data_IF_295340717866
#
_entry.id   IF_295340717866
#
_cell.length_a   1.000
_cell.length_b   1.000
_cell.length_c   1.000
_cell.angle_alpha   90.00
_cell.angle_beta   90.00
_cell.angle_gamma   90.00
#
_symmetry.space_group_name_H-M   'P 1'
#
loop_
_entity.id
_entity.type
_entity.pdbx_description
1 polymer ?
#
# COMPACT_ATOMS: atom_id res chain seq x y z
N UNK A 1 8.26 -37.97 -71.90
CA UNK A 1 8.25 -38.74 -70.95
C UNK A 1 9.26 -37.69 -69.83
N UNK A 2 8.56 -36.36 -69.48
CA UNK A 2 9.34 -35.53 -68.52
C UNK A 2 8.00 -34.39 -67.58
N UNK A 3 7.39 -35.45 -67.03
CA UNK A 3 6.24 -34.59 -66.30
C UNK A 3 5.75 -35.29 -64.92
N UNK A 4 6.60 -36.38 -64.73
CA UNK A 4 6.97 -36.62 -62.74
C UNK A 4 7.58 -36.45 -62.05
N UNK A 5 8.37 -35.49 -62.53
CA UNK A 5 9.50 -35.15 -61.32
C UNK A 5 9.30 -33.53 -60.42
N UNK A 6 8.58 -32.78 -61.32
CA UNK A 6 8.65 -31.54 -60.53
C UNK A 6 7.58 -31.17 -59.76
N UNK A 7 6.60 -32.09 -59.31
CA UNK A 7 5.54 -31.58 -58.17
C UNK A 7 6.08 -32.32 -57.05
N UNK A 8 7.01 -33.11 -56.57
CA UNK A 8 7.56 -33.26 -55.74
C UNK A 8 8.30 -31.88 -55.08
N UNK A 9 9.24 -31.48 -56.38
CA UNK A 9 10.03 -30.72 -56.17
C UNK A 9 9.48 -29.46 -55.54
N UNK A 10 8.02 -29.00 -56.18
CA UNK A 10 7.84 -27.76 -55.64
C UNK A 10 7.06 -28.10 -54.43
N UNK A 11 6.57 -29.03 -53.88
CA UNK A 11 5.86 -29.26 -52.76
C UNK A 11 6.94 -29.32 -51.54
N UNK A 12 8.44 -29.73 -51.71
CA UNK A 12 9.37 -29.44 -50.77
C UNK A 12 10.00 -27.19 -50.84
N UNK A 13 9.81 -26.65 -52.07
CA UNK A 13 9.99 -26.02 -52.08
C UNK A 13 9.48 -24.99 -51.26
N UNK A 14 7.39 -25.47 -51.57
CA UNK A 14 6.74 -24.55 -51.02
C UNK A 14 6.89 -25.10 -49.12
N UNK A 15 7.26 -26.15 -48.94
CA UNK A 15 7.14 -26.19 -47.30
C UNK A 15 8.28 -25.78 -46.52
N UNK A 16 9.86 -25.89 -47.43
CA UNK A 16 10.89 -25.07 -47.04
C UNK A 16 10.50 -23.24 -46.82
N UNK A 17 9.57 -23.01 -47.84
CA UNK A 17 9.10 -21.40 -47.79
C UNK A 17 8.11 -21.59 -46.46
N UNK A 18 7.10 -22.49 -45.81
CA UNK A 18 6.26 -22.22 -44.94
C UNK A 18 6.96 -22.25 -44.07
N UNK A 19 8.10 -23.34 -43.79
CA UNK A 19 9.20 -23.49 -42.77
C UNK A 19 9.86 -21.89 -42.66
N UNK A 20 10.33 -21.40 -43.54
CA UNK A 20 11.03 -20.47 -43.32
C UNK A 20 9.87 -18.89 -42.94
N UNK A 21 8.48 -18.85 -43.22
CA UNK A 21 7.74 -17.98 -42.72
C UNK A 21 7.16 -18.31 -41.14
N UNK A 22 7.63 -19.64 -40.56
CA UNK A 22 7.36 -19.49 -39.14
C UNK A 22 9.01 -18.80 -38.50
N UNK A 23 9.16 -18.32 -38.56
CA UNK A 23 10.21 -17.26 -37.62
C UNK A 23 8.85 -16.74 -36.48
N UNK A 24 8.82 -18.14 -35.58
CA UNK A 24 8.15 -17.76 -34.22
C UNK A 24 9.46 -16.16 -33.63
N UNK A 25 8.69 -15.21 -34.03
CA UNK A 25 9.50 -14.20 -33.01
C UNK A 25 9.09 -14.74 -32.02
N UNK A 26 10.50 -15.32 -31.04
CA UNK A 26 10.53 -15.78 -29.83
C UNK A 26 10.52 -14.11 -28.85
N UNK A 27 9.50 -13.83 -28.72
CA UNK A 27 9.55 -12.95 -27.83
C UNK A 27 10.75 -12.91 -26.70
N UNK A 28 11.74 -12.25 -26.81
CA UNK A 28 12.69 -12.22 -25.86
C UNK A 28 12.26 -12.31 -24.46
N UNK A 29 12.11 -13.50 -23.48
CA UNK A 29 11.44 -13.62 -22.07
C UNK A 29 12.14 -11.98 -21.02
N UNK A 30 11.17 -11.50 -20.16
CA UNK A 30 11.40 -10.35 -19.52
C UNK A 30 12.98 -10.26 -18.68
N UNK A 31 13.98 -10.11 -19.03
CA UNK A 31 14.90 -9.99 -17.86
C UNK A 31 15.13 -8.92 -17.06
N UNK A 32 15.76 -9.30 -15.45
CA UNK A 32 16.00 -8.29 -14.57
C UNK A 32 17.45 -7.61 -15.13
N UNK A 33 17.61 -6.59 -15.03
CA UNK A 33 18.84 -5.54 -15.43
C UNK A 33 18.90 -5.09 -13.80
N UNK A 34 20.22 -5.29 -13.53
CA UNK A 34 20.65 -4.17 -12.26
C UNK A 34 21.15 -3.46 -11.96
N UNK A 35 21.40 -2.30 -11.82
CA UNK A 35 21.86 -1.13 -11.35
C UNK A 35 22.46 -0.78 -9.95
N UNK A 36 23.73 -0.93 -9.69
CA UNK A 36 24.62 -0.35 -11.05
C UNK A 36 25.41 -1.59 -11.15
N UNK A 37 25.07 -3.09 -10.97
CA UNK A 37 25.98 -4.00 -11.54
C UNK A 37 26.10 -4.54 -13.10
N UNK A 38 25.21 -4.08 -13.76
CA UNK A 38 24.73 -4.30 -15.16
C UNK A 38 25.19 -3.26 -15.92
N UNK A 39 25.13 -1.92 -15.25
CA UNK A 39 24.86 -0.50 -16.06
C UNK A 39 25.25 0.79 -14.66
N UNK A 40 26.25 1.35 -14.78
CA UNK A 40 26.39 2.18 -13.78
C UNK A 40 25.32 3.27 -13.55
N UNK A 41 25.03 3.61 -14.56
CA UNK A 41 23.34 4.87 -14.64
C UNK A 41 22.22 3.69 -14.88
N UNK A 42 21.29 4.47 -14.12
CA UNK A 42 19.39 4.19 -14.75
C UNK A 42 19.12 4.37 -15.74
N UNK A 43 19.44 4.90 -16.29
CA UNK A 43 19.26 5.85 -17.97
C UNK A 43 19.83 4.71 -18.37
N UNK A 44 20.96 4.38 -18.80
CA UNK A 44 21.70 3.42 -19.17
C UNK A 44 20.97 2.04 -19.30
N UNK A 45 20.63 1.41 -18.09
CA UNK A 45 20.07 0.11 -18.04
C UNK A 45 18.80 0.36 -18.39
N UNK A 46 17.65 1.45 -18.76
CA UNK A 46 16.64 1.73 -19.46
C UNK A 46 16.98 1.53 -21.18
N UNK A 47 17.73 2.32 -21.32
CA UNK A 47 18.62 2.36 -23.09
C UNK A 47 18.49 0.86 -22.96
N UNK A 48 19.05 0.04 -22.62
CA UNK A 48 19.48 -0.98 -23.03
C UNK A 48 18.39 -2.11 -22.45
N UNK A 49 17.12 -1.92 -21.92
CA UNK A 49 16.39 -2.99 -21.66
C UNK A 49 15.31 -3.39 -22.62
N UNK A 50 14.65 -4.33 -23.08
CA UNK A 50 13.26 -4.11 -24.18
C UNK A 50 12.24 -4.89 -23.25
N UNK A 51 11.00 -3.95 -24.18
CA UNK A 51 9.75 -3.93 -23.73
C UNK A 51 9.22 -5.39 -22.66
N UNK A 52 9.19 -4.98 -21.59
CA UNK A 52 8.97 -6.22 -20.27
C UNK A 52 9.87 -6.52 -19.64
N UNK A 53 11.00 -6.10 -19.75
CA UNK A 53 11.94 -6.43 -18.34
C UNK A 53 11.93 -4.95 -17.52
N UNK A 54 12.76 -5.74 -16.37
CA UNK A 54 12.54 -5.34 -15.51
C UNK A 54 13.79 -4.34 -14.63
N UNK A 55 13.94 -3.11 -14.52
CA UNK A 55 15.74 -2.79 -14.28
C UNK A 55 14.77 -2.30 -12.30
N UNK A 56 15.73 -3.04 -11.77
CA UNK A 56 16.14 -3.34 -10.29
C UNK A 56 17.20 -2.46 -10.21
N UNK A 57 17.11 -0.94 -9.43
CA UNK A 57 18.28 -0.34 -8.88
C UNK A 57 18.28 -0.53 -7.11
N UNK A 58 19.58 -0.93 -6.72
CA UNK A 58 20.01 -0.90 -5.56
C UNK A 58 19.93 0.36 -4.41
N UNK A 59 19.90 0.31 -3.65
CA UNK A 59 20.00 1.23 -2.10
C UNK A 59 21.37 2.32 -2.81
N UNK A 60 21.05 3.33 -2.65
CA UNK A 60 22.46 4.41 -3.47
C UNK A 60 21.45 5.80 -3.67
N UNK A 61 22.71 6.80 -4.12
CA UNK A 61 22.46 8.14 -4.65
C UNK A 61 22.46 8.51 -5.67
N UNK A 62 21.47 8.69 -6.85
CA UNK A 62 21.82 8.72 -8.36
C UNK A 62 21.69 9.99 -8.41
N UNK A 63 22.20 10.78 -9.26
CA UNK A 63 22.05 11.96 -9.62
C UNK A 63 21.13 12.26 -11.35
N UNK A 64 19.84 11.56 -11.65
CA UNK A 64 19.54 11.34 -12.80
C UNK A 64 18.36 12.37 -13.38
N UNK A 65 17.61 12.30 -14.69
CA UNK A 65 16.61 12.37 -14.99
C UNK A 65 16.52 11.31 -15.67
N UNK A 66 15.20 10.56 -15.50
CA UNK A 66 14.99 9.59 -16.05
C UNK A 66 13.86 9.63 -17.25
N UNK A 67 13.67 8.72 -18.94
CA UNK A 67 13.06 9.30 -19.27
C UNK A 67 13.00 7.62 -19.80
N UNK A 68 11.53 7.19 -19.95
CA UNK A 68 11.49 5.66 -20.40
C UNK A 68 10.66 6.00 -21.61
N UNK A 69 10.53 4.71 -22.46
CA UNK A 69 9.84 5.17 -23.44
C UNK A 69 10.08 3.75 -24.15
N UNK A 70 9.64 3.21 -23.38
CA UNK A 70 8.96 1.44 -23.70
C UNK A 70 8.53 0.72 -22.44
N UNK A 71 7.83 -0.27 -22.63
CA UNK A 71 6.90 -1.09 -21.65
C UNK A 71 8.00 -1.46 -20.67
N UNK A 72 8.35 -1.15 -18.88
CA UNK A 72 9.42 -1.95 -18.47
C UNK A 72 8.66 -1.38 -16.61
N UNK A 73 9.17 -2.37 -16.17
CA UNK A 73 9.37 -2.27 -14.42
C UNK A 73 10.09 -1.69 -13.99
N UNK A 74 10.48 -0.49 -13.65
CA UNK A 74 11.63 0.60 -12.92
C UNK A 74 11.43 0.30 -11.28
N UNK A 75 11.93 -0.64 -10.78
CA UNK A 75 12.32 -0.51 -8.99
C UNK A 75 13.52 -0.39 -8.52
N UNK A 76 13.04 1.03 -7.29
CA UNK A 76 14.05 0.33 -6.68
C UNK A 76 14.46 -0.39 -5.43
N UNK A 77 15.50 -0.99 -4.26
CA UNK A 77 15.78 -1.62 -3.58
C UNK A 77 14.28 -1.15 -2.46
N UNK A 78 14.60 0.47 -1.77
CA UNK A 78 13.78 0.27 -0.76
C UNK A 78 13.46 2.19 -1.28
N UNK A 79 12.54 2.50 -1.13
CA UNK A 79 12.25 4.25 -1.05
C UNK A 79 12.70 4.93 -0.21
N UNK A 80 13.24 4.55 1.31
CA UNK A 80 14.19 5.20 1.63
C UNK A 80 15.40 5.44 1.38
N UNK A 81 15.74 4.15 0.28
CA UNK A 81 17.59 4.19 0.20
C UNK A 81 17.99 4.44 -0.86
N UNK A 82 16.75 4.02 -1.68
CA UNK A 82 17.02 4.20 -3.42
C UNK A 82 16.39 5.08 -3.97
N UNK A 83 17.31 6.20 -3.80
CA UNK A 83 17.11 7.96 -3.71
C UNK A 83 18.06 8.71 -5.93
N UNK A 84 16.62 9.01 -6.10
CA UNK A 84 16.39 9.74 -7.41
C UNK A 84 16.78 11.27 -7.32
N UNK A 85 17.86 11.75 -7.13
CA UNK A 85 18.57 13.47 -7.26
C UNK A 85 18.09 14.28 -8.35
N UNK A 86 17.55 14.43 -8.94
CA UNK A 86 17.16 15.31 -10.42
C UNK A 86 17.75 16.22 -10.49
N UNK A 87 18.86 16.99 -9.62
CA UNK A 87 19.46 18.11 -9.84
C UNK A 87 18.94 19.24 -10.31
N UNK A 88 17.31 19.44 -9.82
CA UNK A 88 16.81 20.53 -10.10
C UNK A 88 16.26 20.32 -12.11
N UNK A 89 16.50 19.07 -12.56
CA UNK A 89 15.29 18.54 -13.99
C UNK A 89 13.99 19.00 -13.70
N UNK A 90 13.35 19.11 -14.83
CA UNK A 90 12.10 18.87 -14.95
C UNK A 90 11.53 17.32 -14.49
N UNK A 91 11.57 16.81 -14.93
CA UNK A 91 11.39 15.28 -14.32
C UNK A 91 12.24 14.37 -13.23
N UNK A 92 11.60 14.17 -12.58
CA UNK A 92 12.71 12.86 -11.59
C UNK A 92 12.38 11.61 -12.58
N UNK A 93 11.86 11.03 -12.69
CA UNK A 93 11.09 10.04 -13.96
C UNK A 93 9.97 10.33 -15.12
N UNK A 94 10.12 11.07 -16.41
CA UNK A 94 9.12 11.16 -17.36
C UNK A 94 8.84 9.40 -17.93
N UNK A 95 7.51 9.22 -18.72
CA UNK A 95 7.68 7.89 -19.78
C UNK A 95 6.09 8.77 -20.46
N UNK A 96 6.29 8.06 -21.53
CA UNK A 96 5.65 8.83 -22.64
C UNK A 96 4.98 7.76 -23.47
N UNK A 97 3.55 7.15 -24.02
CA UNK A 97 3.23 6.29 -24.79
C UNK A 97 3.46 4.73 -24.13
N UNK A 98 3.72 4.57 -23.43
CA UNK A 98 3.88 2.99 -22.54
C UNK A 98 3.41 3.14 -21.25
N UNK A 99 3.30 1.89 -20.88
CA UNK A 99 2.76 1.55 -19.58
C UNK A 99 3.82 1.09 -18.73
N UNK A 100 4.09 1.46 -17.77
CA UNK A 100 5.30 1.72 -16.49
C UNK A 100 4.96 0.80 -15.18
N UNK A 101 5.67 0.34 -14.61
CA UNK A 101 5.66 -0.22 -13.45
C UNK A 101 6.84 0.93 -12.44
N UNK A 102 6.53 1.95 -11.76
CA UNK A 102 7.55 2.63 -11.16
C UNK A 102 7.43 2.60 -9.39
N UNK A 103 8.30 1.97 -8.76
CA UNK A 103 8.15 1.59 -7.84
C UNK A 103 9.61 1.97 -6.85
N UNK A 104 9.60 1.91 -5.44
CA UNK A 104 10.48 2.32 -4.57
C UNK A 104 11.63 2.92 -4.48
N UNK A 105 11.25 4.47 -4.89
CA UNK A 105 12.26 5.83 -5.45
C UNK A 105 11.78 6.47 -4.17
N UNK A 106 13.11 7.09 -3.53
CA UNK A 106 12.76 8.60 -3.34
C UNK A 106 13.44 9.83 -4.04
N UNK A 107 12.48 10.30 -4.42
CA UNK A 107 12.78 11.12 -5.87
C UNK A 107 12.84 12.88 -5.18
N UNK A 108 13.25 13.42 -5.38
CA UNK A 108 13.96 15.16 -4.54
C UNK A 108 14.51 15.94 -6.11
N UNK A 109 14.86 17.11 -5.76
CA UNK A 109 14.92 18.56 -6.54
C UNK A 109 14.65 18.18 -7.84
N UNK A 110 13.58 17.96 -8.55
CA UNK A 110 12.95 18.22 -9.78
C UNK A 110 11.93 19.15 -9.25
N UNK A 111 11.17 19.57 -10.63
CA UNK A 111 10.12 20.58 -11.22
C UNK A 111 8.51 19.35 -10.41
N UNK A 112 8.90 18.34 -11.49
CA UNK A 112 8.07 17.38 -11.34
C UNK A 112 8.18 15.35 -10.87
N UNK A 113 8.11 15.11 -9.63
CA UNK A 113 8.52 14.03 -9.02
C UNK A 113 8.22 12.71 -10.19
N UNK A 114 7.29 12.33 -11.06
CA UNK A 114 6.87 11.35 -11.98
C UNK A 114 5.90 12.08 -12.81
N UNK A 115 6.07 11.68 -14.12
CA UNK A 115 5.21 12.24 -15.55
C UNK A 115 4.67 10.83 -15.90
N UNK A 116 3.76 10.64 -16.20
CA UNK A 116 3.12 10.00 -17.21
C UNK A 116 2.16 9.94 -18.29
N UNK A 117 2.45 10.25 -19.89
CA UNK A 117 1.98 10.90 -20.34
C UNK A 117 1.19 9.85 -21.33
N UNK A 118 -0.32 10.14 -21.86
CA UNK A 118 -0.79 8.74 -22.62
C UNK A 118 -0.50 7.40 -22.64
N UNK A 119 -0.92 6.93 -21.48
CA UNK A 119 -0.45 5.23 -20.73
C UNK A 119 -1.25 4.80 -20.17
N UNK A 120 -1.72 3.54 -20.49
CA UNK A 120 -2.95 3.26 -20.35
C UNK A 120 -2.05 1.77 -18.88
N UNK A 121 -2.94 1.92 -18.18
CA UNK A 121 -2.73 0.74 -16.74
C UNK A 121 -0.85 0.71 -16.65
N UNK A 122 -0.52 2.39 -16.35
CA UNK A 122 0.77 2.18 -15.74
C UNK A 122 0.67 1.83 -14.08
N UNK A 123 1.48 1.30 -13.01
CA UNK A 123 1.51 1.42 -11.89
C UNK A 123 2.62 2.34 -11.12
N UNK A 124 2.40 3.46 -10.61
CA UNK A 124 3.14 4.12 -9.86
C UNK A 124 2.46 3.85 -7.92
N UNK A 125 3.79 2.92 -7.70
CA UNK A 125 3.67 2.48 -6.08
C UNK A 125 4.98 2.62 -5.40
N UNK A 126 4.65 2.86 -3.69
CA UNK A 126 5.09 2.96 -2.59
C UNK A 126 7.02 3.74 -3.22
N UNK A 127 6.62 4.89 -3.51
CA UNK A 127 7.64 5.78 -3.28
C UNK A 127 7.34 7.14 -2.89
N UNK A 128 8.41 7.79 -1.96
CA UNK A 128 8.62 9.00 -1.69
C UNK A 128 9.04 10.42 -2.76
N UNK A 129 7.96 11.02 -2.70
CA UNK A 129 8.11 12.43 -3.14
C UNK A 129 7.64 13.72 -3.16
N UNK A 130 9.23 14.24 -3.32
CA UNK A 130 9.07 15.54 -3.06
C UNK A 130 9.86 16.60 -4.04
N UNK A 131 8.63 17.28 -5.17
CA UNK A 131 8.90 18.20 -5.79
C UNK A 131 8.39 19.69 -5.75
N UNK A 132 9.34 20.62 -6.82
CA UNK A 132 8.82 21.50 -6.74
C UNK A 132 7.48 22.53 -7.02
N UNK A 133 6.85 22.07 -8.28
CA UNK A 133 5.46 22.10 -8.67
C UNK A 133 4.61 20.86 -8.37
N UNK A 134 4.69 19.06 -8.89
CA UNK A 134 4.08 17.93 -8.85
C UNK A 134 4.65 16.94 -8.49
N UNK A 135 3.86 16.73 -7.45
CA UNK A 135 4.53 14.80 -7.24
C UNK A 135 4.40 14.15 -8.07
N UNK A 136 2.98 13.62 -8.46
CA UNK A 136 2.59 12.69 -9.84
C UNK A 136 1.79 13.60 -10.52
N UNK A 137 2.06 13.15 -11.89
CA UNK A 137 1.09 14.05 -12.72
C UNK A 137 0.69 12.58 -13.90
N UNK A 138 -0.67 12.19 -14.29
CA UNK A 138 -0.98 11.60 -15.29
C UNK A 138 -1.57 12.52 -16.15
N UNK A 139 -0.83 12.18 -17.60
CA UNK A 139 -1.71 13.25 -18.60
C UNK A 139 -2.03 12.46 -19.64
N UNK A 140 -3.31 12.19 -20.52
CA UNK A 140 -4.06 11.60 -21.14
C UNK A 140 -3.88 10.03 -21.02
N UNK A 141 -3.91 9.47 -19.24
CA UNK A 141 -3.41 8.37 -19.01
C UNK A 141 -4.59 7.47 -18.00
N UNK A 142 -5.02 6.75 -18.68
CA UNK A 142 -6.21 5.75 -17.86
C UNK A 142 -6.09 4.37 -17.59
N UNK A 143 -6.59 3.89 -16.65
CA UNK A 143 -6.61 2.32 -16.10
C UNK A 143 -5.53 2.52 -15.02
N UNK A 144 -4.66 3.44 -14.76
CA UNK A 144 -3.64 3.38 -14.37
C UNK A 144 -4.37 3.44 -12.47
N UNK A 145 -3.11 2.91 -12.06
CA UNK A 145 -2.83 3.15 -10.59
C UNK A 145 -1.58 3.88 -9.80
N UNK A 146 -2.23 4.42 -8.88
CA UNK A 146 -1.62 5.49 -7.83
C UNK A 146 -1.64 4.99 -6.55
N UNK A 147 -0.39 4.21 -5.79
CA UNK A 147 -0.76 3.86 -4.43
C UNK A 147 0.22 3.49 -3.78
N UNK A 148 0.20 4.08 -2.08
CA UNK A 148 0.88 4.01 -1.42
C UNK A 148 2.50 4.26 -1.50
N UNK A 149 1.80 5.60 -2.11
CA UNK A 149 3.17 6.85 -2.06
C UNK A 149 2.91 7.50 -1.25
N UNK A 150 4.21 8.22 -0.60
CA UNK A 150 4.27 9.62 0.09
C UNK A 150 4.41 10.68 -0.67
N UNK A 151 3.80 11.66 -0.45
CA UNK A 151 4.09 12.80 -1.71
C UNK A 151 3.97 14.05 -0.64
N UNK A 152 5.02 14.74 -0.31
CA UNK A 152 5.06 15.95 0.99
C UNK A 152 5.98 17.51 0.39
N UNK A 153 5.64 18.08 0.89
CA UNK A 153 5.98 19.28 0.43
C UNK A 153 6.17 19.80 -0.74
N UNK A 154 5.42 19.82 -1.69
CA UNK A 154 5.41 20.45 -3.17
C UNK A 154 4.47 21.36 -3.23
N UNK A 155 5.04 22.59 -3.68
CA UNK A 155 4.94 23.92 -3.52
C UNK A 155 3.34 24.26 -4.05
N UNK A 156 2.98 23.21 -5.38
CA UNK A 156 1.91 23.39 -5.76
C UNK A 156 0.75 22.40 -5.84
N UNK A 157 0.69 20.83 -6.38
CA UNK A 157 0.03 20.27 -6.49
C UNK A 157 0.49 18.50 -6.43
N UNK A 158 0.38 17.85 -5.51
CA UNK A 158 0.38 16.61 -4.90
C UNK A 158 0.03 15.50 -6.13
N UNK A 159 -0.63 14.91 -6.30
CA UNK A 159 -1.59 14.00 -7.43
C UNK A 159 -1.90 15.22 -8.52
N UNK A 160 -1.85 14.98 -9.87
CA UNK A 160 -2.52 15.47 -10.80
C UNK A 160 -3.17 14.16 -12.14
N UNK A 161 -4.29 14.64 -12.01
CA UNK A 161 -4.57 13.43 -13.54
C UNK A 161 -5.68 14.89 -14.20
N UNK A 162 -5.04 14.71 -15.47
CA UNK A 162 -5.56 16.08 -16.11
C UNK A 162 -5.74 15.51 -17.84
N UNK A 163 -5.66 16.00 -18.82
CA UNK A 163 -5.83 16.01 -20.05
C UNK A 163 -7.33 14.71 -20.01
N UNK A 164 -8.03 14.51 -19.44
CA UNK A 164 -9.02 12.93 -19.11
C UNK A 164 -8.84 12.27 -18.80
N UNK A 165 -7.62 12.08 -17.90
CA UNK A 165 -7.15 10.98 -17.21
C UNK A 165 -8.44 10.03 -16.41
N UNK A 166 -8.97 9.06 -17.01
CA UNK A 166 -9.83 8.62 -16.17
C UNK A 166 -9.99 6.71 -16.18
N UNK A 167 -10.78 6.83 -15.13
CA UNK A 167 -10.53 4.78 -14.78
C UNK A 167 -9.55 5.08 -13.99
N UNK A 168 -8.95 5.79 -13.58
CA UNK A 168 -7.37 5.28 -12.47
C UNK A 168 -8.44 5.21 -10.84
N UNK A 169 -7.10 4.65 -10.39
CA UNK A 169 -7.53 3.93 -8.86
C UNK A 169 -6.45 4.82 -8.61
N UNK A 170 -6.45 5.28 -7.27
CA UNK A 170 -5.97 6.23 -6.34
C UNK A 170 -6.39 5.90 -5.04
N UNK A 171 -5.29 5.13 -3.97
CA UNK A 171 -5.23 4.25 -3.07
C UNK A 171 -4.24 4.34 -2.38
N UNK A 172 -4.57 4.32 -0.52
CA UNK A 172 -3.27 4.28 0.19
C UNK A 172 -2.57 5.08 0.09
N UNK A 173 -2.58 6.38 -0.57
CA UNK A 173 -0.92 7.35 -0.61
C UNK A 173 -1.37 8.06 0.71
N UNK A 174 -0.12 8.63 0.50
CA UNK A 174 -0.69 9.92 2.10
C UNK A 174 0.39 11.15 1.01
N UNK A 175 -0.30 12.05 1.18
CA UNK A 175 -0.34 13.51 0.49
C UNK A 175 -0.22 14.58 1.55
N UNK A 176 0.18 15.48 1.80
CA UNK A 176 0.38 15.95 2.76
C UNK A 176 1.38 17.60 2.68
N UNK A 177 1.23 18.60 3.30
CA UNK A 177 2.11 20.16 3.14
C UNK A 177 1.90 20.47 1.91
N UNK A 178 1.30 20.07 0.67
CA UNK A 178 0.94 20.37 -0.43
C UNK A 178 -0.23 21.59 -0.78
N UNK A 179 0.12 22.24 -2.00
CA UNK A 179 -0.73 23.62 -2.05
C UNK A 179 -1.86 22.92 -2.45
N UNK A 180 -2.32 22.22 -3.55
CA UNK A 180 -2.98 20.78 -3.47
C UNK A 180 -2.73 19.38 -3.59
N UNK A 181 -3.34 18.82 -2.76
CA UNK A 181 -3.82 17.45 -2.26
C UNK A 181 -3.51 16.92 -3.55
N UNK A 182 -4.86 16.97 -3.86
CA UNK A 182 -5.08 15.97 -5.56
C UNK A 182 -6.13 17.14 -6.20
N UNK A 183 -5.56 16.88 -7.99
CA UNK A 183 -6.06 17.92 -9.02
C UNK A 183 -6.92 16.73 -10.08
N UNK A 184 -8.05 16.40 -10.45
CA UNK A 184 -8.61 15.87 -11.27
C UNK A 184 -9.67 16.69 -12.61
N UNK A 185 -9.04 15.96 -13.98
CA UNK A 185 -9.90 16.45 -15.06
C UNK A 185 -10.13 15.52 -15.57
N UNK A 186 -10.76 14.43 -15.23
CA UNK A 186 -11.41 12.64 -16.12
C UNK A 186 -12.08 12.78 -15.42
N UNK A 187 -13.01 11.56 -15.36
CA UNK A 187 -14.02 11.17 -14.73
C UNK A 187 -13.69 9.33 -14.16
N UNK A 188 -14.66 8.89 -13.64
CA UNK A 188 -14.77 7.15 -13.24
C UNK A 188 -13.52 6.97 -12.21
N UNK A 189 -12.26 8.11 -11.98
CA UNK A 189 -11.72 7.77 -10.96
C UNK A 189 -12.02 7.47 -9.86
N UNK A 190 -11.41 6.50 -9.36
CA UNK A 190 -11.21 6.31 -8.22
C UNK A 190 -10.60 5.56 -6.83
N UNK A 191 -11.21 7.00 -6.01
CA UNK A 191 -9.96 7.73 -4.35
C UNK A 191 -10.65 7.19 -3.28
N UNK A 192 -10.04 6.34 -2.59
CA UNK A 192 -10.19 6.27 -1.32
C UNK A 192 -9.09 5.82 -0.76
N UNK A 193 -9.13 5.20 0.66
CA UNK A 193 -8.22 5.12 1.91
C UNK A 193 -6.82 5.89 1.57
N UNK A 194 -6.77 7.24 1.40
CA UNK A 194 -5.63 8.06 0.84
C UNK A 194 -5.96 9.24 2.30
N UNK A 195 -4.55 9.71 2.52
CA UNK A 195 -4.29 10.21 3.76
C UNK A 195 -4.12 11.96 3.40
N UNK A 196 -5.03 12.99 2.86
CA UNK A 196 -4.84 13.84 2.41
C UNK A 196 -4.21 14.80 4.24
N UNK A 197 -3.35 15.37 4.25
CA UNK A 197 -2.80 16.52 5.35
C UNK A 197 -2.31 17.29 4.96
N UNK A 198 -2.36 18.73 6.18
CA UNK A 198 -2.65 19.58 6.07
C UNK A 198 -2.11 20.78 4.22
N UNK A 199 -2.68 20.13 3.51
CA UNK A 199 -2.44 20.78 2.39
C UNK A 199 -3.57 21.90 2.42
N UNK A 200 -2.88 23.26 1.46
CA UNK A 200 -3.25 24.62 1.39
C UNK A 200 -4.97 23.71 1.21
N UNK A 201 -5.49 23.16 0.20
CA UNK A 201 -6.82 22.76 -0.40
C UNK A 201 -6.19 21.16 -0.58
N UNK A 202 -7.48 20.47 0.37
CA UNK A 202 -7.26 18.83 -0.08
C UNK A 202 -7.79 18.43 -1.31
N UNK A 203 -8.34 19.14 -1.90
CA UNK A 203 -8.76 19.01 -3.69
C UNK A 203 -8.58 20.54 -4.34
N UNK A 204 -8.12 20.57 -5.30
CA UNK A 204 -7.45 21.58 -6.72
C UNK A 204 -8.78 21.50 -7.30
N UNK A 205 -9.03 22.20 -8.57
CA UNK A 205 -9.96 22.26 -9.38
C UNK A 205 -10.27 20.96 -10.19
N UNK A 206 -11.50 20.88 -9.82
CA UNK A 206 -12.49 19.44 -10.54
C UNK A 206 -13.27 19.87 -11.64
N UNK A 207 -13.21 19.71 -12.63
CA UNK A 207 -14.35 19.83 -13.36
C UNK A 207 -15.31 19.12 -13.00
N UNK A 208 -17.13 18.70 -13.37
CA UNK A 208 -17.92 18.98 -12.44
C UNK A 208 -17.96 17.08 -13.12
N UNK A 209 -16.95 16.12 -13.34
CA UNK A 209 -17.22 14.99 -13.78
C UNK A 209 -17.05 14.30 -12.52
N UNK A 210 -17.56 13.18 -12.71
CA UNK A 210 -18.57 12.29 -11.67
C UNK A 210 -17.09 11.31 -11.38
N UNK A 211 -16.59 11.34 -10.18
CA UNK A 211 -15.27 10.34 -9.32
C UNK A 211 -16.03 9.75 -8.25
N UNK A 212 -15.79 8.70 -7.88
CA UNK A 212 -16.01 7.93 -6.61
C UNK A 212 -14.82 8.18 -5.90
N UNK A 213 -15.31 8.25 -4.49
CA UNK A 213 -14.32 9.24 -3.76
C UNK A 213 -14.65 8.14 -2.26
N UNK A 214 -15.33 7.23 -2.19
CA UNK A 214 -14.89 6.15 -1.29
C UNK A 214 -15.52 4.39 -1.97
N UNK A 215 -14.88 3.43 -1.00
CA UNK A 215 -15.95 2.72 -1.56
C UNK A 215 -17.35 2.00 -0.93
N UNK A 216 -17.84 0.95 -0.31
CA UNK A 216 -18.57 0.65 0.09
C UNK A 216 -18.97 1.56 1.22
N UNK A 217 -17.75 1.40 2.05
CA UNK A 217 -17.88 1.55 3.66
C UNK A 217 -17.12 2.61 3.96
N UNK A 218 -15.51 3.04 2.92
CA UNK A 218 -14.77 3.93 4.08
C UNK A 218 -14.63 4.99 2.57
N UNK A 219 -14.03 5.75 2.67
CA UNK A 219 -13.49 6.78 1.77
C UNK A 219 -11.94 7.22 2.24
N UNK A 220 -11.88 8.45 2.66
CA UNK A 220 -10.42 9.01 2.80
C UNK A 220 -10.47 9.93 3.96
N UNK A 221 -8.84 9.95 4.14
CA UNK A 221 -8.72 11.00 5.49
C UNK A 221 -8.67 12.57 4.75
N UNK A 222 -9.20 13.15 5.35
CA UNK A 222 -8.71 14.42 5.17
C UNK A 222 -8.86 15.69 6.51
N UNK A 223 -7.53 16.28 6.63
CA UNK A 223 -6.98 16.69 7.62
C UNK A 223 -8.31 18.06 8.16
N UNK A 224 -8.81 18.51 7.26
CA UNK A 224 -9.79 19.29 7.66
C UNK A 224 -11.20 19.25 7.56
N UNK A 225 -11.21 17.79 7.27
CA UNK A 225 -12.70 17.30 8.08
C UNK A 225 -13.14 17.20 9.84
N UNK A 226 -14.48 18.19 9.89
CA UNK A 226 -15.08 18.51 11.21
C UNK A 226 -16.66 17.88 11.77
N UNK A 227 -16.40 16.83 10.62
CA UNK A 227 -17.42 16.01 11.29
C UNK A 227 -17.75 15.24 12.23
N UNK A 228 -18.68 14.39 12.45
CA UNK A 228 -18.93 13.28 14.50
C UNK A 228 -18.85 12.13 13.49
N UNK A 229 -18.29 11.55 14.30
CA UNK A 229 -18.35 10.04 14.55
C UNK A 229 -19.44 9.47 15.69
N UNK A 230 -20.91 9.82 15.76
CA UNK A 230 -21.60 8.97 16.54
C UNK A 230 -21.73 7.98 16.61
N UNK A 231 -21.72 6.94 15.60
CA UNK A 231 -21.27 5.66 15.54
C UNK A 231 -20.39 5.15 16.12
N UNK A 232 -19.60 5.91 16.39
CA UNK A 232 -18.25 5.60 16.81
C UNK A 232 -17.72 4.08 16.11
N UNK A 233 -17.55 4.49 14.85
CA UNK A 233 -16.64 3.37 14.26
C UNK A 233 -15.28 3.68 13.55
N UNK A 234 -15.26 5.21 13.38
CA UNK A 234 -14.07 5.57 12.83
C UNK A 234 -14.50 6.16 11.36
N UNK A 235 -15.33 6.34 11.32
CA UNK A 235 -16.02 6.51 10.13
C UNK A 235 -17.26 8.14 10.13
N UNK A 236 -16.95 9.22 9.46
CA UNK A 236 -17.55 10.03 9.72
C UNK A 236 -19.02 10.16 8.90
N UNK A 237 -19.84 10.70 10.33
CA UNK A 237 -21.59 10.51 9.85
C UNK A 237 -21.53 11.59 8.72
N UNK A 238 -21.08 12.63 8.35
CA UNK A 238 -21.57 13.67 7.21
C UNK A 238 -20.45 13.28 5.90
N UNK A 239 -20.93 13.68 5.05
CA UNK A 239 -20.54 13.35 3.50
C UNK A 239 -19.27 15.12 3.76
N UNK A 240 -17.94 14.66 3.15
CA UNK A 240 -16.87 15.64 2.75
C UNK A 240 -16.98 16.30 1.48
N UNK A 241 -17.62 17.09 1.21
CA UNK A 241 -18.10 17.78 0.09
C UNK A 241 -16.76 18.17 -0.40
N UNK A 242 -16.73 17.56 -2.01
CA UNK A 242 -15.73 18.16 -3.01
C UNK A 242 -16.64 19.50 -3.73
N UNK A 243 -17.71 19.20 -4.86
CA UNK A 243 -18.05 19.85 -5.69
C UNK A 243 -19.46 19.76 -5.31
N UNK A 244 -20.26 20.32 -6.53
CA UNK A 244 -21.74 20.11 -6.74
C UNK A 244 -22.18 18.87 -7.20
N UNK A 245 -20.58 17.39 -7.72
CA UNK A 245 -21.24 16.58 -8.23
C UNK A 245 -20.51 15.25 -7.28
N UNK A 246 -18.87 15.80 -6.73
CA UNK A 246 -18.59 14.86 -6.26
C UNK A 246 -18.26 15.18 -4.41
N UNK A 247 -18.45 13.41 -3.48
CA UNK A 247 -18.34 13.65 -2.28
C UNK A 247 -18.08 12.77 -1.88
N UNK A 248 -17.20 12.83 -0.98
CA UNK A 248 -16.65 11.28 -0.10
C UNK A 248 -18.16 11.21 1.39
N UNK A 249 -18.98 10.17 0.94
CA UNK A 249 -19.91 9.44 1.68
C UNK A 249 -19.30 8.70 3.01
N UNK A 250 -18.35 8.40 2.99
CA UNK A 250 -17.40 8.06 3.95
C UNK A 250 -16.18 8.58 4.56
N UNK A 251 -16.12 9.67 5.01
CA UNK A 251 -14.70 10.35 5.22
C UNK A 251 -13.52 9.80 6.73
N UNK A 252 -12.90 9.65 6.70
CA UNK A 252 -12.39 8.72 8.08
C UNK A 252 -12.09 9.76 9.11
N UNK A 253 -11.94 9.36 9.96
CA UNK A 253 -11.98 10.33 11.15
C UNK A 253 -10.44 10.36 11.74
N UNK A 254 -9.44 9.62 10.96
CA UNK A 254 -8.28 9.15 11.06
C UNK A 254 -7.52 8.78 10.29
N UNK A 255 -5.91 8.53 10.11
CA UNK A 255 -5.43 8.20 8.90
C UNK A 255 -5.76 6.96 9.27
N UNK A 256 -5.92 6.04 7.56
CA UNK A 256 -5.90 5.23 7.00
C UNK A 256 -4.25 4.82 6.90
N UNK A 257 -4.39 3.68 7.46
CA UNK A 257 -3.02 2.69 7.66
C UNK A 257 -3.09 1.27 7.08
N UNK A 258 -2.13 0.74 6.58
CA UNK A 258 -2.34 -1.01 6.16
C UNK A 258 -0.83 -1.35 6.49
N UNK A 259 -0.91 -2.24 7.05
CA UNK A 259 0.56 -3.56 7.35
C UNK A 259 0.39 -4.85 7.42
N UNK A 260 1.70 -5.15 6.45
CA UNK A 260 1.74 -6.56 5.60
C UNK A 260 2.55 -6.86 6.71
N UNK A 261 1.92 -8.25 6.61
CA UNK A 261 2.54 -9.45 7.88
C UNK A 261 2.73 -10.04 7.09
N UNK A 262 4.39 -10.74 7.43
CA UNK A 262 4.79 -12.29 6.69
C UNK A 262 4.80 -13.39 7.97
N UNK A 263 3.81 -14.47 7.37
CA UNK A 263 3.49 -15.18 8.73
C UNK A 263 2.85 -16.65 7.85
N UNK A 264 4.01 -17.71 8.72
CA UNK A 264 3.89 -19.11 8.04
C UNK A 264 3.92 -19.27 6.26
N UNK A 265 4.45 -18.35 5.68
CA UNK A 265 4.56 -18.27 4.27
C UNK A 265 3.44 -17.56 3.33
N UNK A 266 2.82 -16.85 4.34
CA UNK A 266 1.29 -16.14 3.60
C UNK A 266 1.73 -15.09 4.35
N UNK A 267 0.67 -13.77 3.16
CA UNK A 267 0.93 -12.45 3.62
C UNK A 267 -0.60 -11.93 4.04
N UNK A 268 -0.63 -11.39 5.86
CA UNK A 268 -1.43 -10.85 5.91
C UNK A 268 -1.71 -9.75 5.57
N UNK A 269 -2.90 -8.90 5.63
CA UNK A 269 -3.50 -7.62 5.57
C UNK A 269 -3.83 -6.97 7.26
N UNK A 270 -3.49 -6.25 7.98
CA UNK A 270 -3.74 -5.55 9.13
C UNK A 270 -4.34 -3.97 8.81
N UNK A 271 -5.29 -3.54 8.62
CA UNK A 271 -5.66 -1.82 8.91
C UNK A 271 -5.72 -1.38 10.00
N UNK A 272 -5.68 -0.39 9.55
CA UNK A 272 -5.79 1.07 10.87
C UNK A 272 -6.17 2.06 10.23
N UNK A 273 -7.83 2.67 10.86
CA UNK A 273 -7.94 4.06 11.23
C UNK A 273 -8.13 4.54 12.58
N UNK A 274 -7.06 5.68 12.06
CA UNK A 274 -6.34 6.02 13.92
C UNK A 274 -6.20 7.38 13.73
N UNK A 275 -6.70 8.34 14.74
CA UNK A 275 -6.13 9.73 14.70
C UNK A 275 -5.10 10.05 15.67
N UNK A 276 -4.22 8.98 15.78
CA UNK A 276 -2.75 9.26 15.96
C UNK A 276 -1.91 8.56 15.42
N UNK A 277 -0.80 8.87 15.99
CA UNK A 277 0.54 8.36 14.60
C UNK A 277 0.84 7.53 15.08
N UNK A 278 0.46 6.27 14.33
CA UNK A 278 1.21 4.72 14.62
C UNK A 278 2.63 4.51 14.35
N UNK A 279 3.44 3.81 15.35
CA UNK A 279 5.18 3.46 15.08
C UNK A 279 5.30 2.03 15.86
N UNK A 280 6.02 1.10 15.22
CA UNK A 280 6.72 0.64 16.02
C UNK A 280 5.67 -0.96 15.65
N UNK A 281 4.91 -0.64 14.74
CA UNK A 281 4.12 -1.76 14.69
C UNK A 281 4.44 -3.33 13.91
N UNK A 282 4.49 -4.14 14.63
CA UNK A 282 4.82 -5.34 14.74
C UNK A 282 4.24 -6.56 15.33
N UNK A 283 4.41 -8.06 14.80
CA UNK A 283 3.42 -8.97 14.90
C UNK A 283 4.89 -9.99 15.48
N UNK A 284 4.68 -10.41 16.42
CA UNK A 284 5.04 -11.41 16.85
C UNK A 284 6.36 -11.67 17.26
N UNK A 285 7.41 -10.90 16.98
CA UNK A 285 8.64 -10.68 17.32
C UNK A 285 8.80 -9.92 18.69
N UNK A 286 8.21 -9.09 19.03
CA UNK A 286 7.68 -8.17 20.37
C UNK A 286 7.51 -9.14 21.49
N UNK A 287 6.05 -9.13 21.14
CA UNK A 287 5.01 -10.49 22.24
C UNK A 287 4.55 -11.63 20.98
N UNK A 288 4.79 -13.07 21.78
CA UNK A 288 4.63 -14.02 20.64
C UNK A 288 2.67 -14.16 20.92
N UNK A 289 2.63 -14.16 19.39
CA UNK A 289 1.38 -14.17 18.85
C UNK A 289 0.39 -12.98 19.45
N UNK A 290 1.15 -11.63 19.10
CA UNK A 290 0.23 -10.85 18.93
C UNK A 290 0.54 -9.28 18.26
N UNK A 291 -0.21 -9.17 18.23
CA UNK A 291 0.13 -7.32 17.16
C UNK A 291 0.26 -6.03 18.29
N UNK A 292 1.21 -5.61 18.16
CA UNK A 292 2.32 -4.77 19.27
C UNK A 292 2.41 -3.30 18.46
N UNK A 293 2.10 -2.20 18.59
CA UNK A 293 2.14 -0.91 18.38
C UNK A 293 2.40 0.59 18.97
N UNK A 294 2.97 1.32 18.58
CA UNK A 294 2.88 2.89 19.87
C UNK A 294 2.13 3.77 19.19
N UNK A 295 1.36 4.41 19.53
CA UNK A 295 0.13 5.47 19.60
C UNK A 295 0.95 6.88 19.65
N UNK A 296 0.75 7.53 19.41
CA UNK A 296 1.39 8.86 19.81
C UNK A 296 0.89 9.88 19.29
N UNK A 297 -0.03 11.26 20.27
CA UNK A 297 -0.60 12.40 19.68
C UNK A 297 -0.78 13.74 20.56
N UNK A 298 -1.58 14.79 20.68
CA UNK A 298 -1.91 15.45 21.46
C UNK A 298 -2.26 15.58 23.16
N UNK A 299 -1.48 15.83 24.04
CA UNK A 299 -2.00 15.06 24.95
C UNK A 299 -2.83 15.59 25.20
N UNK A 300 -3.92 15.11 26.50
CA UNK A 300 -5.07 15.32 26.92
C UNK A 300 -6.41 14.71 26.12
N UNK A 301 -6.05 14.98 24.56
CA UNK A 301 -7.09 14.81 23.70
C UNK A 301 -7.91 13.28 23.89
N UNK A 302 -9.20 13.23 22.68
CA UNK A 302 -9.45 11.79 22.55
C UNK A 302 -8.29 11.25 21.73
N UNK A 303 -8.27 9.99 21.73
CA UNK A 303 -7.80 9.20 20.69
C UNK A 303 -8.45 7.81 20.97
N UNK A 304 -8.31 7.16 19.54
CA UNK A 304 -9.28 5.90 19.18
C UNK A 304 -8.37 5.11 18.07
N UNK A 305 -8.84 4.41 17.97
CA UNK A 305 -8.21 2.73 16.43
C UNK A 305 -9.40 2.29 17.03
N UNK A 306 -9.77 2.15 15.10
CA UNK A 306 -10.24 1.23 14.71
C UNK A 306 -9.19 -0.05 14.37
N UNK A 307 -9.30 -1.08 14.00
CA UNK A 307 -8.25 -1.87 13.75
C UNK A 307 -9.01 -3.37 13.00
N UNK A 308 -8.66 -3.73 11.99
CA UNK A 308 -9.21 -5.37 11.21
C UNK A 308 -8.00 -6.25 10.87
N UNK A 309 -8.14 -6.98 11.72
CA UNK A 309 -7.32 -8.16 12.22
C UNK A 309 -8.30 -9.37 11.10
N UNK A 310 -7.21 -10.36 10.54
CA UNK A 310 -7.45 -11.33 9.53
C UNK A 310 -7.86 -12.76 10.76
N UNK A 311 -9.32 -13.53 10.65
CA UNK A 311 -9.10 -14.87 11.86
C UNK A 311 -7.65 -15.68 12.07
N UNK A 312 -7.33 -15.32 10.40
CA UNK A 312 -5.75 -16.24 9.97
C UNK A 312 -4.74 -16.33 10.84
N UNK A 313 -4.27 -14.69 11.07
CA UNK A 313 -3.47 -14.19 11.53
C UNK A 313 -3.53 -14.59 13.56
N UNK A 314 -4.82 -14.17 13.93
CA UNK A 314 -4.85 -14.26 15.44
C UNK A 314 -5.97 -15.00 16.18
N UNK A 315 -7.05 -15.32 15.14
CA UNK A 315 -8.46 -15.95 15.82
C UNK A 315 -9.06 -14.94 15.60
N UNK A 316 -10.50 -15.18 16.39
CA UNK A 316 -11.43 -14.16 16.58
C UNK A 316 -12.17 -13.87 17.76
N UNK A 317 -11.37 -13.83 18.80
CA UNK A 317 -11.72 -13.15 20.05
C UNK A 317 -9.98 -13.09 20.59
N UNK A 318 -10.33 -11.30 20.88
CA UNK A 318 -8.91 -10.78 21.20
C UNK A 318 -9.46 -9.94 22.48
N UNK A 319 -7.82 -9.70 23.36
CA UNK A 319 -7.92 -8.70 24.33
C UNK A 319 -6.20 -7.54 23.65
N UNK A 320 -7.35 -6.56 24.13
CA UNK A 320 -6.31 -5.03 23.78
C UNK A 320 -6.00 -4.66 25.25
N UNK A 321 -4.75 -4.39 25.33
CA UNK A 321 -4.19 -3.70 26.24
C UNK A 321 -3.51 -2.23 25.90
N UNK A 322 -3.54 -1.07 26.49
CA UNK A 322 -2.96 0.09 26.23
C UNK A 322 -1.86 0.12 27.45
N UNK A 323 -0.99 0.34 27.52
CA UNK A 323 -0.24 0.41 28.89
C UNK A 323 -0.12 -0.85 30.04
N UNK A 324 -0.76 -2.35 29.14
CA UNK A 324 -0.87 -3.31 29.87
C UNK A 324 -2.35 -3.24 30.88
N UNK A 325 -2.92 -2.39 30.35
CA UNK A 325 -4.47 -2.20 30.79
C UNK A 325 -5.50 -1.92 30.33
N UNK A 326 -6.90 -2.50 30.01
CA UNK A 326 -8.16 -2.20 29.05
C UNK A 326 -8.20 -0.91 28.56
N UNK A 327 -8.66 -0.75 27.40
CA UNK A 327 -9.21 0.50 26.69
C UNK A 327 -10.23 0.86 27.59
N UNK A 328 -10.28 2.49 27.23
CA UNK A 328 -11.50 3.33 27.78
C UNK A 328 -12.84 2.67 27.43
N UNK A 329 -12.96 2.34 26.16
CA UNK A 329 -13.92 1.95 25.61
C UNK A 329 -13.73 0.41 24.57
N UNK A 330 -14.40 -0.24 24.36
CA UNK A 330 -13.66 -1.29 23.08
C UNK A 330 -15.32 -1.74 23.00
N UNK A 331 -14.87 -1.67 21.40
CA UNK A 331 -16.39 -2.63 20.99
C UNK A 331 -15.80 -3.25 19.47
N UNK A 332 -16.56 -4.35 19.17
CA UNK A 332 -16.28 -5.14 17.98
C UNK A 332 -17.48 -4.87 16.97
N UNK A 333 -17.07 -3.89 15.91
CA UNK A 333 -17.79 -3.57 14.66
C UNK A 333 -19.02 -5.03 14.00
N UNK A 334 -20.27 -4.17 13.65
CA UNK A 334 -20.97 -4.52 13.14
C UNK A 334 -20.43 -5.54 11.57
N UNK A 335 -19.51 -4.63 10.91
CA UNK A 335 -18.61 -5.24 9.58
C UNK A 335 -18.00 -6.66 10.15
N UNK A 336 -17.50 -7.18 11.16
CA UNK A 336 -16.77 -8.45 11.71
C UNK A 336 -17.30 -9.78 11.17
N UNK A 337 -17.14 -10.23 9.97
CA UNK A 337 -17.20 -11.40 9.71
C UNK A 337 -16.53 -12.59 9.66
N UNK A 338 -17.11 -13.94 8.85
CA UNK A 338 -16.15 -15.26 9.44
C UNK A 338 -14.40 -15.04 9.42
N UNK A 339 -14.07 -14.08 8.22
CA UNK A 339 -12.38 -14.32 8.38
C UNK A 339 -11.82 -12.92 8.68
N UNK A 340 -12.76 -11.70 9.06
CA UNK A 340 -12.33 -10.71 10.01
C UNK A 340 -12.84 -10.21 10.90
N UNK A 341 -12.22 -9.92 12.13
CA UNK A 341 -12.38 -8.99 13.39
C UNK A 341 -12.74 -7.24 12.89
N UNK A 342 -13.33 -6.59 13.16
CA UNK A 342 -13.12 -5.19 13.35
C UNK A 342 -13.49 -4.42 14.06
N UNK A 343 -12.35 -3.91 15.26
CA UNK A 343 -12.33 -3.45 16.41
C UNK A 343 -12.17 -2.13 16.78
N UNK A 344 -13.46 -1.40 18.04
CA UNK A 344 -12.64 -0.54 17.60
C UNK A 344 -12.41 0.64 19.33
N UNK A 345 -11.55 1.01 19.80
CA UNK A 345 -11.25 1.56 21.00
C UNK A 345 -10.69 2.60 21.32
N UNK A 346 -10.92 3.10 22.48
CA UNK A 346 -10.51 4.53 22.34
C UNK A 346 -9.44 4.79 23.93
N UNK A 347 -8.40 5.73 23.71
CA UNK A 347 -7.91 6.17 25.03
C UNK A 347 -7.94 7.56 24.97
N UNK A 348 -6.82 8.10 26.04
CA UNK A 348 -6.38 9.06 26.12
C UNK A 348 -4.80 9.31 25.37
N UNK A 349 -5.17 10.38 24.57
CA UNK A 349 -3.80 10.99 23.57
C UNK A 349 -2.47 10.76 24.74
N UNK A 350 -1.65 10.44 24.09
CA UNK A 350 -0.52 10.42 24.63
C UNK A 350 0.91 9.69 24.09
N UNK A 351 1.56 8.89 24.47
CA UNK A 351 2.70 8.21 23.93
C UNK A 351 1.69 6.46 24.93
N UNK A 352 1.24 5.81 24.14
CA UNK A 352 0.81 4.12 24.75
C UNK A 352 1.69 3.31 23.32
N UNK A 353 1.52 2.22 24.19
CA UNK A 353 1.86 0.96 24.21
C UNK A 353 0.18 -0.09 23.57
N UNK A 354 0.03 -0.40 22.74
CA UNK A 354 -0.96 -1.12 22.30
C UNK A 354 -0.78 -2.18 21.66
N UNK A 355 -0.86 -3.52 22.49
CA UNK A 355 -0.58 -5.10 22.50
C UNK A 355 -2.28 -5.43 22.51
N UNK A 356 -2.43 -6.29 21.35
CA UNK A 356 -3.65 -6.95 21.38
C UNK A 356 -2.93 -8.45 20.62
N UNK A 357 -3.50 -9.00 21.94
CA UNK A 357 -3.66 -10.67 21.77
C UNK A 357 -4.56 -10.85 21.75
N UNK A 358 -4.77 -13.43 21.10
CA UNK A 358 -5.93 -13.70 21.01
C UNK A 358 -6.21 -14.15 22.62
N UNK A 359 -7.20 -14.09 22.80
CA UNK A 359 -7.68 -15.02 23.93
C UNK A 359 -7.68 -16.29 23.63
N UNK A 360 -7.03 -16.81 24.70
CA UNK A 360 -6.97 -18.71 25.31
C UNK A 360 -8.72 -19.25 25.51
N UNK A 361 -8.86 -20.16 24.79
CA UNK A 361 -10.74 -20.63 25.26
C UNK A 361 -10.09 -21.03 26.98
N UNK A 362 -10.79 -20.70 27.08
CA UNK A 362 -11.01 -21.30 28.94
C UNK A 362 -10.82 -22.26 28.93
N UNK A 363 -11.15 -23.41 28.49
CA UNK A 363 -10.75 -24.95 28.18
C UNK A 363 -9.35 -25.22 28.34
N UNK A 364 -8.44 -24.24 27.31
CA UNK A 364 -7.38 -24.42 27.34
C UNK A 364 -6.50 -24.23 28.84
N UNK A 365 -6.92 -23.06 29.08
CA UNK A 365 -6.81 -22.00 30.78
C UNK A 365 -7.20 -23.55 31.90
N UNK A 366 -8.15 -23.78 31.31
CA UNK A 366 -8.68 -25.42 32.55
C UNK A 366 -7.61 -26.15 32.61
N UNK A 367 -7.50 -26.77 31.20
CA UNK A 367 -6.60 -27.86 31.35
C UNK A 367 -5.53 -27.84 31.30
N UNK A 368 -4.82 -26.94 31.57
CA UNK A 368 -3.24 -26.23 31.95
C UNK A 368 -3.35 -26.27 33.30
N UNK A 369 -4.11 -25.77 33.85
CA UNK A 369 -4.32 -25.49 35.47
C UNK A 369 -4.59 -27.08 36.12
N UNK A 370 -5.41 -28.18 35.66
CA UNK A 370 -5.42 -29.19 35.73
C UNK A 370 -4.26 -30.51 35.53
N UNK A 371 -3.23 -30.26 34.70
CA UNK A 371 -2.81 -30.13 34.36
C UNK A 371 -1.47 -29.89 35.47
N UNK A 372 -1.30 -28.95 36.01
CA UNK A 372 -0.45 -28.18 36.80
C UNK A 372 -0.42 -28.48 38.47
N UNK A 373 -2.47 -28.61 38.23
CA UNK A 373 -2.43 -29.45 39.71
C UNK A 373 -1.73 -30.85 40.10
N UNK A 374 -2.25 -31.65 38.90
CA UNK A 374 -1.93 -33.31 38.70
C UNK A 374 -0.51 -33.38 38.47
N UNK A 375 0.51 -32.56 37.98
CA UNK A 375 1.79 -32.70 38.28
C UNK A 375 2.36 -32.19 39.45
N UNK A 376 1.59 -30.86 40.52
CA UNK A 376 1.82 -30.79 41.55
C UNK A 376 1.39 -32.21 42.59
N UNK A 377 0.29 -32.56 42.17
CA UNK A 377 -0.19 -33.44 43.38
C UNK A 377 0.82 -34.72 43.23
N UNK A 378 1.46 -35.14 41.42
CA UNK A 378 2.26 -36.33 41.39
C UNK A 378 3.51 -36.20 42.04
N UNK A 379 4.05 -35.09 42.22
CA UNK A 379 4.81 -34.91 42.73
C UNK A 379 5.58 -34.17 44.74
N UNK A 380 4.13 -34.61 45.26
CA UNK A 380 3.81 -34.08 46.81
C UNK A 380 3.55 -35.48 46.54
N UNK A 381 3.25 -36.40 46.52
CA UNK A 381 3.41 -37.77 46.11
C UNK A 381 4.79 -38.63 46.34
N UNK A 382 5.56 -38.15 45.42
CA UNK A 382 6.70 -38.23 45.30
C UNK A 382 7.92 -38.19 46.30
N UNK A 383 7.29 -37.05 46.71
CA UNK A 383 8.26 -36.37 48.03
C UNK A 383 8.00 -37.04 49.57
N UNK A 384 6.62 -37.83 49.49
CA UNK A 384 6.14 -38.30 50.78
C UNK A 384 5.74 -39.66 50.69
N UNK A 385 7.03 -40.46 50.55
CA UNK A 385 6.91 -41.76 50.44
C UNK A 385 7.14 -42.26 52.28
N UNK A 386 5.93 -42.54 52.63
CA UNK A 386 6.26 -43.43 54.48
C UNK A 386 5.35 -42.64 55.02
N UNK A 387 3.71 -43.42 55.39
CA UNK A 387 2.99 -43.21 56.42
C UNK A 387 2.66 -44.46 56.04
N UNK A 388 3.13 -45.58 55.94
CA UNK A 388 2.39 -47.40 55.56
C UNK A 388 3.20 -47.53 57.35
N UNK A 389 2.37 -47.80 58.29
CA UNK A 389 2.07 -48.80 59.35
C UNK A 389 3.24 -48.68 60.68
N UNK A 390 2.43 -48.20 61.25
CA UNK A 390 2.26 -49.35 62.63
C UNK A 390 0.77 -49.52 63.14
#
# INVERSE_FOLDING_TARGET
MIRKSVLPLLFSVLFLLALATLQLDAKASPTTIKVPQDYSTIQEAINHAIPGDVVNVSAGTYYENLYIDKNLTLTGENRETTVLNGMGGYYGIGATSVNVTITGFKILNVTIGIYVEQSNASIISHNDITASQRGIWLYYSNNSIISDNVIHDVAWRGIVLCGGSSENTIILNTVRDCGNGIVLSGEGNFIFHNNFINNENQTGFIPSFYNAWNDTYEGNYWSDYNGTDAGQDGIGDTPYLIDGNNQDNHPLMGMYNQFKIQWEGETYIVTTICNSTITNFDFGITYQNAISFNVTGPEGTAGFCRIVIPHALLGDNYTILIDGSPPIMEKELPLSNSTHTYLYFTYTLTTHEIIIVPEFPTTMILASLIILSLSVACLVRKVNPEKKQK
#
